data_IF_389212534355
#
_entry.id   IF_389212534355
#
_cell.length_a   1.000
_cell.length_b   1.000
_cell.length_c   1.000
_cell.angle_alpha   90.00
_cell.angle_beta   90.00
_cell.angle_gamma   90.00
#
_symmetry.space_group_name_H-M   'P 1'
#
loop_
_entity.id
_entity.type
_entity.pdbx_description
1 polymer ?
#
# COMPACT_ATOMS: atom_id res chain seq x y z
N UNK A 1 -12.71 21.46 -8.83
CA UNK A 1 -13.54 21.13 -9.61
C UNK A 1 -12.48 20.53 -10.65
N UNK A 2 -12.41 19.16 -10.95
CA UNK A 2 -11.55 18.59 -12.36
C UNK A 2 -12.43 18.44 -13.03
N UNK A 3 -11.78 18.69 -14.21
CA UNK A 3 -12.83 18.77 -15.93
C UNK A 3 -12.82 17.22 -16.27
N UNK A 4 -13.48 16.92 -16.24
CA UNK A 4 -13.93 15.26 -17.14
C UNK A 4 -13.68 15.51 -18.12
N UNK A 5 -12.68 14.26 -18.67
CA UNK A 5 -12.29 14.53 -20.52
C UNK A 5 -13.29 14.45 -21.29
N UNK A 6 -12.82 15.17 -22.46
CA UNK A 6 -13.89 15.80 -23.55
C UNK A 6 -14.59 14.28 -24.05
N UNK A 7 -13.82 13.50 -24.14
CA UNK A 7 -14.39 12.35 -24.38
C UNK A 7 -15.50 11.67 -23.80
N UNK A 8 -15.69 11.73 -22.16
CA UNK A 8 -16.68 11.50 -21.61
C UNK A 8 -18.32 12.38 -21.23
N UNK A 9 -18.07 13.57 -22.41
CA UNK A 9 -18.82 15.05 -21.77
C UNK A 9 -20.37 14.52 -22.27
N UNK A 10 -20.16 13.53 -23.46
CA UNK A 10 -21.55 13.02 -23.56
C UNK A 10 -22.74 11.75 -23.64
N UNK A 11 -21.81 11.33 -22.24
CA UNK A 11 -22.47 9.89 -21.86
C UNK A 11 -23.74 10.37 -21.04
N UNK A 12 -24.73 10.10 -21.33
CA UNK A 12 -26.04 10.02 -20.64
C UNK A 12 -26.73 8.96 -20.30
N UNK A 13 -26.69 8.73 -18.75
CA UNK A 13 -26.47 7.93 -18.00
C UNK A 13 -26.96 6.14 -18.16
N UNK A 14 -28.01 6.32 -18.63
CA UNK A 14 -28.89 4.88 -19.28
C UNK A 14 -28.28 4.25 -20.27
N UNK A 15 -27.13 4.58 -21.11
CA UNK A 15 -26.93 4.11 -22.37
C UNK A 15 -25.28 3.42 -22.05
N UNK A 16 -25.67 1.88 -22.82
CA UNK A 16 -24.03 1.28 -23.22
C UNK A 16 -23.47 2.16 -23.70
N UNK A 17 -22.28 2.24 -24.57
CA UNK A 17 -21.08 2.94 -25.36
C UNK A 17 -21.45 2.33 -26.96
N UNK A 18 -21.92 3.43 -27.72
CA UNK A 18 -22.12 3.17 -28.78
C UNK A 18 -20.87 2.97 -30.01
N UNK A 19 -19.81 2.99 -29.00
CA UNK A 19 -18.64 2.49 -29.53
C UNK A 19 -18.03 1.20 -29.04
N UNK A 20 -17.77 0.52 -29.67
CA UNK A 20 -16.36 -0.54 -28.97
C UNK A 20 -15.23 0.20 -28.30
N UNK A 21 -15.12 -0.36 -27.22
CA UNK A 21 -14.07 0.19 -25.96
C UNK A 21 -13.35 -0.91 -25.09
N UNK A 22 -11.78 -0.54 -25.28
CA UNK A 22 -11.15 -1.45 -25.10
C UNK A 22 -10.24 -0.94 -23.32
N UNK A 23 -10.47 -1.15 -22.26
CA UNK A 23 -10.17 -0.79 -20.80
C UNK A 23 -8.70 -1.87 -20.78
N UNK A 24 -7.79 -1.48 -21.24
CA UNK A 24 -6.57 -1.52 -20.97
C UNK A 24 -5.48 -1.30 -19.34
N UNK A 25 -5.83 -2.34 -18.84
CA UNK A 25 -4.69 -2.42 -17.47
C UNK A 25 -3.82 -3.22 -17.14
N UNK A 26 -2.34 -2.31 -17.78
CA UNK A 26 -0.81 -3.61 -17.62
C UNK A 26 -0.55 -3.13 -15.61
N UNK A 27 -0.57 -4.55 -15.32
CA UNK A 27 -0.16 -4.79 -13.90
C UNK A 27 1.03 -5.49 -13.93
N UNK A 28 1.80 -5.46 -12.88
CA UNK A 28 3.13 -6.26 -12.70
C UNK A 28 2.67 -6.38 -11.13
N UNK A 29 2.89 -7.81 -10.64
CA UNK A 29 3.14 -7.96 -9.48
C UNK A 29 4.73 -8.42 -8.89
N UNK A 30 4.72 -7.55 -8.01
CA UNK A 30 6.95 -7.41 -7.72
C UNK A 30 6.30 -8.27 -6.13
N UNK A 31 7.82 -9.08 -5.95
CA UNK A 31 7.69 -9.64 -4.69
C UNK A 31 7.88 -8.71 -3.39
N UNK A 32 7.15 -9.28 -2.59
CA UNK A 32 7.14 -8.31 -1.21
C UNK A 32 8.34 -8.40 -0.28
N UNK A 33 9.16 -9.68 -0.89
CA UNK A 33 10.68 -9.36 -0.23
C UNK A 33 11.68 -7.89 -1.16
N UNK A 34 11.03 -7.13 -1.68
CA UNK A 34 11.73 -6.42 -3.01
C UNK A 34 11.22 -5.07 -3.39
N UNK A 35 9.68 -5.03 -2.87
CA UNK A 35 8.79 -4.03 -3.63
C UNK A 35 9.54 -2.72 -2.82
N UNK A 36 9.89 -2.90 -1.58
CA UNK A 36 10.41 -1.54 -1.17
C UNK A 36 12.06 -1.02 -1.46
N UNK A 37 12.67 -1.61 -2.31
CA UNK A 37 13.83 -1.82 -2.76
C UNK A 37 13.65 -0.96 -4.42
N UNK A 38 12.56 -0.50 -5.05
CA UNK A 38 12.14 -0.34 -6.61
C UNK A 38 11.42 0.99 -6.14
N UNK A 39 11.74 2.04 -7.19
CA UNK A 39 11.29 3.30 -6.92
C UNK A 39 10.82 3.64 -8.12
N UNK A 40 9.95 4.35 -8.11
CA UNK A 40 8.90 4.84 -9.44
C UNK A 40 9.73 5.20 -10.64
N UNK A 41 10.97 5.61 -10.52
CA UNK A 41 12.36 6.19 -11.50
C UNK A 41 12.62 4.91 -11.87
N UNK A 42 12.92 4.08 -10.97
CA UNK A 42 14.20 2.94 -11.12
C UNK A 42 12.99 1.78 -12.34
N UNK A 43 11.41 2.07 -12.92
CA UNK A 43 10.54 0.72 -13.61
C UNK A 43 10.15 1.93 -14.93
N UNK A 44 10.30 1.26 -16.13
CA UNK A 44 9.79 1.77 -17.58
C UNK A 44 8.75 0.64 -18.33
N UNK A 45 7.65 1.42 -18.61
CA UNK A 45 6.57 0.43 -19.56
C UNK A 45 7.16 0.93 -20.83
N UNK A 46 6.87 -0.22 -22.10
CA UNK A 46 6.86 -0.01 -23.38
C UNK A 46 5.85 -0.66 -23.74
N UNK A 47 4.53 -0.22 -24.69
CA UNK A 47 3.70 -1.42 -24.88
C UNK A 47 3.76 -0.69 -26.66
N UNK A 48 3.26 -2.11 -26.69
CA UNK A 48 2.99 -2.62 -28.48
C UNK A 48 1.65 -2.74 -28.77
N UNK A 49 0.97 -3.32 -30.10
CA UNK A 49 0.02 -3.38 -30.23
C UNK A 49 -0.64 -3.86 -31.70
N UNK A 50 -0.99 -4.88 -31.97
CA UNK A 50 -1.58 -5.22 -33.64
C UNK A 50 -2.66 -4.34 -34.11
N UNK A 51 -2.99 -3.68 -33.29
CA UNK A 51 -4.41 -2.84 -33.42
C UNK A 51 -4.18 -1.48 -34.95
N UNK A 52 -3.06 -1.05 -34.84
CA UNK A 52 -2.85 -0.67 -36.30
C UNK A 52 -2.68 0.94 -36.24
N UNK A 53 -2.88 1.32 -34.36
CA UNK A 53 -3.80 2.35 -34.30
C UNK A 53 -2.98 2.95 -32.94
N UNK A 54 -2.35 4.19 -32.36
CA UNK A 54 -1.94 4.37 -30.85
C UNK A 54 -2.73 4.10 -29.88
N UNK A 55 -2.34 2.78 -29.02
CA UNK A 55 -3.13 2.39 -27.86
C UNK A 55 -1.88 2.89 -26.59
N UNK A 56 -1.48 3.59 -26.41
CA UNK A 56 -0.88 4.53 -25.57
C UNK A 56 -2.38 5.72 -25.40
N UNK A 57 -1.90 6.10 -23.94
CA UNK A 57 -2.91 7.27 -23.41
C UNK A 57 -2.55 8.54 -23.91
N UNK A 58 -3.35 10.11 -24.08
CA UNK A 58 -2.76 10.93 -24.10
C UNK A 58 -1.92 11.71 -23.15
N UNK A 59 -1.23 12.60 -22.96
CA UNK A 59 0.02 12.93 -21.53
C UNK A 59 0.98 11.82 -21.42
N UNK A 60 0.67 10.39 -21.71
CA UNK A 60 1.55 9.50 -21.90
C UNK A 60 1.28 8.10 -20.53
N UNK A 61 1.62 7.27 -20.18
CA UNK A 61 1.70 6.32 -19.63
C UNK A 61 2.53 6.61 -17.87
N UNK A 62 1.67 6.48 -16.56
CA UNK A 62 2.23 7.18 -15.68
C UNK A 62 2.53 5.70 -14.55
N UNK A 63 3.34 5.15 -14.07
CA UNK A 63 3.47 4.51 -13.34
C UNK A 63 3.52 4.40 -12.01
N UNK A 64 2.26 3.58 -11.40
CA UNK A 64 1.77 3.87 -9.99
C UNK A 64 1.78 3.11 -9.02
N UNK A 65 1.56 2.83 -7.57
CA UNK A 65 1.15 1.39 -7.08
C UNK A 65 0.03 1.60 -6.77
N UNK A 66 -1.07 0.73 -6.51
CA UNK A 66 -2.26 0.75 -6.07
C UNK A 66 -2.21 0.46 -5.06
N UNK A 67 -2.81 1.96 -3.71
CA UNK A 67 -3.22 1.31 -2.96
C UNK A 67 -4.16 0.10 -2.76
N UNK A 68 -4.19 -0.67 -2.01
CA UNK A 68 -3.22 -1.55 -0.34
C UNK A 68 -2.51 -2.08 -0.52
N UNK A 69 -2.10 -1.83 -2.04
CA UNK A 69 -1.17 -3.16 -2.76
C UNK A 69 0.10 -2.95 -3.01
N UNK A 70 0.74 -2.84 -2.31
CA UNK A 70 2.43 -2.60 -2.34
C UNK A 70 2.88 -3.32 -3.70
N UNK A 71 2.64 -4.57 -3.37
CA UNK A 71 3.11 -5.66 -3.98
C UNK A 71 2.78 -5.65 -6.06
N UNK A 72 1.82 -4.00 -5.96
CA UNK A 72 1.55 -3.89 -7.55
C UNK A 72 2.33 -2.72 -8.10
N UNK A 73 2.79 -2.81 -9.19
CA UNK A 73 2.94 -1.87 -10.04
C UNK A 73 1.92 -1.43 -11.08
N UNK A 74 1.02 -0.77 -11.58
CA UNK A 74 0.07 -0.61 -12.77
C UNK A 74 0.17 0.96 -13.77
N UNK A 75 0.20 0.50 -14.45
CA UNK A 75 0.28 1.17 -15.53
C UNK A 75 -1.35 2.25 -15.57
N UNK A 76 -0.77 3.87 -15.69
CA UNK A 76 -2.42 4.62 -15.54
C UNK A 76 -1.86 5.19 -16.48
N UNK A 77 -2.97 6.47 -16.51
CA UNK A 77 -2.83 7.66 -17.22
C UNK A 77 -3.25 8.77 -16.66
N UNK A 78 -2.74 10.18 -17.01
CA UNK A 78 -2.47 11.51 -15.89
C UNK A 78 -4.62 11.26 -15.69
N UNK A 79 -5.43 11.21 -16.38
CA UNK A 79 -7.15 11.24 -16.44
C UNK A 79 -7.45 9.92 -15.60
N UNK A 80 -6.78 8.83 -15.06
CA UNK A 80 -7.47 7.39 -14.55
C UNK A 80 -6.31 6.74 -14.44
N UNK A 81 -6.37 6.17 -13.03
CA UNK A 81 -5.17 5.39 -12.08
C UNK A 81 -5.21 4.19 -12.63
N UNK A 82 -5.92 3.65 -12.93
CA UNK A 82 -6.48 1.98 -13.12
C UNK A 82 -6.16 1.31 -14.65
N UNK A 83 -5.08 2.33 -15.35
CA UNK A 83 -5.15 2.22 -16.68
C UNK A 83 -5.78 3.23 -17.57
N UNK A 84 -6.22 2.33 -19.14
CA UNK A 84 -7.26 3.59 -19.33
C UNK A 84 -7.58 3.13 -20.86
N UNK A 85 -8.72 3.61 -21.53
CA UNK A 85 -9.78 3.44 -22.69
C UNK A 85 -9.37 3.50 -23.95
N UNK A 86 -9.63 2.59 -24.82
CA UNK A 86 -9.05 2.86 -26.34
C UNK A 86 -10.07 2.39 -27.15
N UNK A 87 -10.54 3.24 -28.14
CA UNK A 87 -11.56 2.79 -29.13
C UNK A 87 -11.25 1.60 -30.09
N UNK A 88 -12.20 0.60 -30.41
CA UNK A 88 -12.16 -0.73 -30.71
C UNK A 88 -12.39 -0.42 -32.69
N UNK A 89 -11.96 -0.72 -33.53
CA UNK A 89 -12.65 -1.10 -34.94
C UNK A 89 -13.85 -1.90 -34.83
N UNK A 90 -14.82 -2.09 -35.38
CA UNK A 90 -15.88 -2.81 -35.91
C UNK A 90 -15.60 -4.11 -36.11
N UNK A 91 -16.31 -4.93 -36.02
CA UNK A 91 -15.48 -6.30 -36.16
C UNK A 91 -14.27 -7.15 -36.10
N UNK A 92 -13.50 -6.38 -35.07
CA UNK A 92 -12.11 -6.78 -34.39
C UNK A 92 -12.73 -7.90 -33.53
N UNK A 93 -12.04 -9.46 -33.66
CA UNK A 93 -12.55 -10.28 -32.67
C UNK A 93 -11.10 -10.86 -32.31
N UNK A 94 -10.31 -10.10 -32.17
CA UNK A 94 -8.78 -10.23 -31.83
C UNK A 94 -7.79 -9.47 -32.10
N UNK A 95 -7.17 -9.16 -30.66
CA UNK A 95 -5.90 -8.86 -30.80
C UNK A 95 -4.43 -8.82 -29.91
N UNK A 96 -3.74 -8.23 -30.38
CA UNK A 96 -2.14 -8.43 -29.83
C UNK A 96 -2.01 -7.11 -28.66
N UNK A 97 -1.60 -7.63 -27.77
CA UNK A 97 -0.44 -6.28 -26.99
C UNK A 97 0.53 -7.14 -26.23
N UNK A 98 1.70 -6.14 -26.46
CA UNK A 98 2.69 -6.05 -25.90
C UNK A 98 3.13 -5.18 -24.82
N UNK A 99 3.39 -6.14 -23.48
CA UNK A 99 3.94 -5.29 -21.53
C UNK A 99 5.25 -5.03 -21.82
N UNK A 100 6.25 -4.65 -22.33
CA UNK A 100 7.95 -4.68 -22.00
C UNK A 100 7.70 -3.62 -20.98
N UNK A 101 8.25 -4.23 -19.57
CA UNK A 101 8.62 -3.64 -18.67
C UNK A 101 9.96 -3.68 -18.03
N UNK A 102 10.27 -3.15 -17.71
CA UNK A 102 11.95 -2.88 -17.17
C UNK A 102 12.36 -2.27 -16.29
N UNK A 103 13.45 -2.59 -15.25
CA UNK A 103 13.90 -2.45 -13.92
C UNK A 103 15.40 -1.87 -14.07
N UNK A 104 15.95 -1.10 -13.92
CA UNK A 104 17.16 -0.19 -14.12
C UNK A 104 18.07 -0.36 -12.41
N UNK A 105 17.25 -0.97 -11.27
CA UNK A 105 17.94 -0.65 -9.76
C UNK A 105 18.88 -2.00 -9.55
N UNK A 106 20.17 -1.51 -9.84
CA UNK A 106 21.07 -3.47 -9.25
C UNK A 106 20.91 -3.74 -8.26
N UNK A 107 20.50 -3.56 -6.90
CA UNK A 107 20.18 -3.37 -5.77
C UNK A 107 18.74 -4.55 -5.62
N UNK A 108 17.78 -4.37 -6.51
CA UNK A 108 16.57 -4.79 -6.60
C UNK A 108 16.64 -6.26 -7.46
N UNK A 109 17.73 -5.97 -9.08
CA UNK A 109 17.73 -6.76 -9.38
C UNK A 109 18.92 -7.74 -8.78
N UNK A 110 19.83 -7.52 -8.17
CA UNK A 110 21.05 -8.62 -7.78
C UNK A 110 19.81 -9.44 -6.72
N UNK A 111 18.88 -8.89 -5.62
CA UNK A 111 18.27 -9.45 -4.80
C UNK A 111 16.99 -10.48 -5.48
N UNK A 112 16.25 -9.82 -6.64
CA UNK A 112 15.51 -11.23 -7.21
C UNK A 112 16.30 -12.16 -7.82
N UNK A 113 17.40 -12.29 -8.53
CA UNK A 113 18.44 -13.08 -8.96
C UNK A 113 19.04 -14.08 -7.51
N UNK A 114 18.82 -13.72 -6.51
CA UNK A 114 19.23 -14.42 -5.05
C UNK A 114 18.31 -15.14 -4.98
N UNK A 115 16.83 -14.55 -5.07
CA UNK A 115 15.75 -15.83 -4.97
C UNK A 115 15.29 -16.77 -5.89
N UNK A 116 16.08 -16.53 -6.67
CA UNK A 116 15.60 -17.22 -7.55
C UNK A 116 16.29 -18.66 -7.88
N UNK A 117 17.56 -18.31 -7.33
CA UNK A 117 17.77 -20.24 -6.42
C UNK A 117 18.08 -21.16 -7.10
N UNK A 118 17.93 -21.08 -8.41
CA UNK A 118 18.37 -22.28 -8.73
C UNK A 118 19.31 -22.26 -9.97
N UNK A 119 19.18 -20.96 -10.45
CA UNK A 119 21.26 -20.24 -10.86
C UNK A 119 22.09 -19.95 -9.61
N UNK A 120 23.04 -21.00 -10.26
CA UNK A 120 24.48 -21.10 -9.59
C UNK A 120 24.89 -19.23 -9.83
N UNK A 121 26.01 -19.07 -8.57
CA UNK A 121 26.26 -17.31 -8.70
C UNK A 121 27.18 -17.02 -9.93
N UNK A 122 27.78 -18.36 -10.89
CA UNK A 122 28.35 -17.85 -12.00
C UNK A 122 27.43 -17.47 -13.25
N UNK A 123 26.14 -17.70 -13.10
CA UNK A 123 25.35 -17.17 -14.12
C UNK A 123 25.00 -16.02 -13.63
N UNK A 124 24.99 -14.98 -12.48
CA UNK A 124 24.47 -13.81 -12.57
C UNK A 124 24.87 -13.04 -13.59
N UNK A 125 24.26 -12.04 -14.48
CA UNK A 125 24.32 -11.33 -15.34
C UNK A 125 25.35 -10.38 -14.66
N UNK A 126 25.89 -9.75 -15.57
CA UNK A 126 26.32 -8.46 -15.13
C UNK A 126 25.98 -7.14 -15.90
N UNK A 127 24.39 -7.55 -15.63
CA UNK A 127 23.16 -6.93 -16.73
C UNK A 127 22.65 -5.54 -15.57
N UNK A 128 22.58 -4.10 -15.67
CA UNK A 128 22.18 -2.99 -15.45
C UNK A 128 20.79 -3.00 -15.37
N UNK A 129 19.68 -4.09 -16.33
CA UNK A 129 18.36 -3.82 -16.37
C UNK A 129 18.04 -5.54 -16.48
N UNK A 130 16.87 -5.28 -15.51
CA UNK A 130 15.70 -6.54 -15.53
C UNK A 130 14.88 -6.55 -16.83
N UNK A 131 14.17 -7.42 -17.77
CA UNK A 131 12.54 -6.65 -18.17
C UNK A 131 11.94 -7.94 -18.12
N UNK A 132 10.73 -7.43 -17.90
CA UNK A 132 9.68 -8.55 -18.21
C UNK A 132 8.69 -8.48 -19.72
N UNK A 133 8.73 -8.54 -20.21
CA UNK A 133 7.81 -9.16 -21.95
C UNK A 133 6.98 -9.84 -21.68
N UNK A 134 5.50 -9.19 -21.87
CA UNK A 134 4.39 -9.97 -21.45
C UNK A 134 3.36 -9.41 -22.61
N UNK A 135 3.10 -10.60 -23.73
CA UNK A 135 2.41 -10.85 -24.84
C UNK A 135 1.25 -11.69 -24.73
N UNK A 136 0.00 -10.83 -24.69
CA UNK A 136 -1.13 -10.92 -24.22
C UNK A 136 -2.07 -11.25 -26.00
N UNK A 137 -2.57 -12.15 -26.07
CA UNK A 137 -3.29 -12.71 -27.55
C UNK A 137 -4.82 -12.51 -27.15
N UNK A 138 -5.20 -11.25 -27.22
CA UNK A 138 -7.25 -11.20 -26.97
C UNK A 138 -7.77 -11.58 -27.48
N UNK A 139 -8.55 -12.29 -27.53
CA UNK A 139 -10.39 -12.68 -28.13
C UNK A 139 -11.10 -12.16 -27.23
N UNK A 140 -11.54 -11.10 -28.34
CA UNK A 140 -12.77 -10.21 -27.86
C UNK A 140 -14.35 -11.05 -28.17
N UNK A 141 -15.20 -11.37 -27.40
CA UNK A 141 -16.31 -11.65 -27.62
C UNK A 141 -17.45 -11.28 -27.64
N UNK A 142 -19.11 -11.35 -28.07
CA UNK A 142 -20.20 -10.33 -28.42
C UNK A 142 -20.84 -10.80 -26.07
N UNK A 143 -21.48 -10.04 -25.33
CA UNK A 143 -21.63 -9.99 -24.13
C UNK A 143 -23.04 -9.18 -24.15
N UNK A 144 -23.06 -8.73 -22.93
CA UNK A 144 -24.03 -7.68 -22.23
C UNK A 144 -23.86 -6.20 -22.80
N UNK A 145 -22.60 -5.90 -23.48
CA UNK A 145 -22.48 -4.72 -23.70
C UNK A 145 -21.40 -4.02 -24.76
N UNK A 146 -20.57 -2.77 -25.23
CA UNK A 146 -19.78 -3.00 -25.99
C UNK A 146 -18.11 -2.83 -25.48
N UNK A 147 -18.43 -2.50 -23.83
CA UNK A 147 -17.09 -2.14 -23.27
C UNK A 147 -16.39 -3.51 -22.51
N UNK A 148 -15.37 -3.79 -23.37
CA UNK A 148 -14.46 -4.96 -22.77
C UNK A 148 -13.43 -4.40 -22.01
N UNK A 149 -12.96 -5.07 -21.19
CA UNK A 149 -12.10 -4.54 -20.21
C UNK A 149 -11.07 -5.86 -19.60
N UNK A 150 -9.67 -5.08 -19.05
CA UNK A 150 -8.68 -6.17 -18.57
C UNK A 150 -8.91 -6.37 -17.06
N UNK A 151 -10.18 -5.90 -16.21
CA UNK A 151 -10.75 -6.02 -15.27
C UNK A 151 -11.26 -7.41 -14.80
N UNK A 152 -11.07 -8.43 -14.46
CA UNK A 152 -11.25 -9.85 -14.09
C UNK A 152 -12.69 -9.92 -13.92
N UNK A 153 -12.74 -9.06 -13.10
CA UNK A 153 -13.94 -9.10 -12.24
C UNK A 153 -15.26 -8.83 -13.21
N UNK A 154 -14.88 -8.85 -14.15
CA UNK A 154 -16.32 -8.50 -15.38
C UNK A 154 -15.73 -9.74 -16.21
N UNK A 155 -15.49 -10.83 -16.29
CA UNK A 155 -15.05 -11.62 -17.25
C UNK A 155 -15.86 -13.12 -16.29
N UNK A 156 -16.68 -13.59 -18.06
CA UNK A 156 -17.88 -14.38 -17.69
C UNK A 156 -17.75 -15.57 -16.96
N UNK A 157 -18.33 -15.88 -15.80
CA UNK A 157 -18.38 -17.55 -14.90
C UNK A 157 -18.29 -17.24 -13.50
N UNK A 158 -17.70 -16.06 -13.21
CA UNK A 158 -17.16 -15.46 -11.81
C UNK A 158 -18.41 -15.91 -10.66
N UNK A 159 -18.42 -16.28 -10.00
CA UNK A 159 -19.47 -15.83 -8.85
C UNK A 159 -18.87 -14.13 -7.51
N UNK A 160 -19.98 -13.95 -7.49
CA UNK A 160 -19.39 -12.29 -6.96
C UNK A 160 -18.56 -12.63 -5.07
N UNK A 161 -17.63 -13.68 -5.00
CA UNK A 161 -16.46 -13.71 -4.18
C UNK A 161 -15.47 -13.03 -4.60
N UNK A 162 -14.81 -12.38 -4.04
CA UNK A 162 -13.70 -11.18 -4.28
C UNK A 162 -12.53 -12.25 -5.20
N UNK A 163 -11.98 -11.74 -6.50
CA UNK A 163 -12.02 -12.81 -7.33
C UNK A 163 -10.06 -12.97 -7.23
N UNK A 164 -9.63 -13.97 -7.14
CA UNK A 164 -7.98 -14.32 -6.81
C UNK A 164 -7.34 -13.92 -7.79
N UNK A 165 -6.28 -13.07 -7.48
CA UNK A 165 -5.59 -12.18 -8.16
C UNK A 165 -4.75 -12.83 -9.36
N UNK A 166 -5.27 -14.42 -9.45
CA UNK A 166 -4.10 -14.57 -11.19
C UNK A 166 -5.31 -14.62 -11.76
N UNK A 167 -6.78 -13.76 -11.73
CA UNK A 167 -7.87 -13.67 -12.84
C UNK A 167 -7.48 -12.26 -13.68
N UNK A 168 -6.56 -11.41 -13.23
CA UNK A 168 -6.17 -10.43 -14.08
C UNK A 168 -4.99 -10.70 -14.94
N UNK A 169 -5.05 -9.97 -16.32
CA UNK A 169 -3.82 -10.22 -16.64
C UNK A 169 -2.57 -8.87 -16.42
N UNK A 170 -1.87 -9.80 -16.00
CA UNK A 170 -0.95 -9.43 -14.74
C UNK A 170 0.63 -10.36 -15.10
N UNK A 171 1.19 -9.80 -15.64
CA UNK A 171 2.91 -9.17 -14.98
C UNK A 171 3.48 -10.26 -14.24
N UNK A 172 4.33 -11.17 -13.85
CA UNK A 172 5.11 -11.85 -12.55
C UNK A 172 6.71 -11.65 -12.53
N UNK A 173 7.13 -11.07 -11.63
CA UNK A 173 8.21 -11.31 -11.28
C UNK A 173 8.62 -12.46 -10.68
N UNK A 174 8.64 -13.99 -11.44
CA UNK A 174 8.32 -14.78 -9.58
C UNK A 174 9.38 -16.03 -11.10
N UNK A 175 10.14 -16.59 -9.96
CA UNK A 175 10.56 -18.22 -10.96
C UNK A 175 9.70 -19.20 -10.65
N UNK A 176 8.17 -19.31 -9.89
CA UNK A 176 7.97 -20.23 -9.73
C UNK A 176 6.74 -20.42 -11.03
N UNK A 177 6.96 -21.96 -11.47
CA UNK A 177 5.31 -22.56 -11.92
C UNK A 177 4.22 -22.96 -11.10
N UNK A 178 3.71 -21.72 -10.55
CA UNK A 178 2.34 -22.00 -10.72
C UNK A 178 1.22 -22.20 -11.48
N UNK A 179 1.27 -23.34 -11.58
CA UNK A 179 0.42 -24.48 -12.35
C UNK A 179 -0.95 -23.70 -13.11
N UNK A 180 -0.79 -23.37 -14.57
CA UNK A 180 -2.02 -22.76 -15.04
C UNK A 180 -3.67 -23.74 -14.42
N UNK A 181 -3.67 -24.52 -13.99
CA UNK A 181 -4.99 -25.41 -13.94
C UNK A 181 -5.84 -23.99 -13.32
N UNK A 182 -7.06 -24.18 -14.19
CA UNK A 182 -8.26 -23.35 -12.83
C UNK A 182 -9.50 -22.91 -13.87
N UNK A 183 -8.91 -22.12 -15.50
CA UNK A 183 -10.05 -21.49 -15.95
C UNK A 183 -9.93 -21.53 -17.44
N UNK A 184 -11.17 -21.27 -18.43
CA UNK A 184 -11.23 -21.79 -19.73
C UNK A 184 -11.17 -20.60 -20.56
N UNK A 185 -10.95 -19.83 -20.03
CA UNK A 185 -10.87 -18.09 -20.59
C UNK A 185 -9.32 -17.64 -20.47
N UNK A 186 -8.51 -18.06 -19.47
CA UNK A 186 -6.82 -17.76 -19.48
C UNK A 186 -5.85 -18.46 -19.66
N UNK A 187 -4.93 -18.66 -20.49
CA UNK A 187 -3.89 -19.99 -20.40
C UNK A 187 -3.00 -18.69 -20.40
N UNK A 188 -1.68 -18.89 -19.35
CA UNK A 188 -0.71 -18.32 -19.50
C UNK A 188 0.73 -18.90 -19.27
N UNK A 189 2.14 -19.31 -19.85
CA UNK A 189 3.18 -19.79 -20.02
C UNK A 189 4.06 -19.07 -20.48
N UNK A 190 5.33 -19.21 -18.95
CA UNK A 190 6.38 -18.34 -18.65
C UNK A 190 7.82 -19.01 -19.26
N UNK A 191 8.72 -17.80 -19.72
CA UNK A 191 10.21 -18.37 -19.82
C UNK A 191 11.28 -17.51 -19.56
N UNK A 192 12.17 -18.22 -19.05
CA UNK A 192 13.47 -16.90 -18.70
C UNK A 192 14.40 -16.23 -19.98
N UNK A 193 14.39 -14.94 -19.88
CA UNK A 193 15.22 -14.73 -21.13
C UNK A 193 16.51 -14.38 -20.96
N UNK A 194 17.16 -15.25 -22.06
CA UNK A 194 19.15 -14.96 -21.91
C UNK A 194 19.40 -14.12 -22.43
N UNK A 195 20.24 -13.67 -22.40
CA UNK A 195 21.21 -12.86 -23.13
C UNK A 195 22.17 -13.67 -23.82
N UNK A 196 23.33 -13.16 -24.43
CA UNK A 196 24.12 -13.83 -25.37
C UNK A 196 25.14 -14.69 -24.06
N UNK A 197 25.66 -14.52 -23.74
CA UNK A 197 26.38 -15.81 -22.46
C UNK A 197 25.27 -16.53 -21.82
N UNK A 198 23.72 -16.81 -22.34
CA UNK A 198 22.97 -17.68 -21.23
C UNK A 198 22.95 -16.92 -19.86
N UNK A 199 22.82 -15.99 -19.69
CA UNK A 199 22.55 -15.41 -18.63
C UNK A 199 20.94 -14.94 -18.81
N UNK A 200 20.49 -14.85 -17.47
CA UNK A 200 19.34 -14.68 -17.51
C UNK A 200 18.85 -12.97 -17.27
N UNK A 201 18.38 -12.86 -18.08
CA UNK A 201 18.11 -10.86 -18.41
C UNK A 201 16.88 -10.53 -17.69
N UNK A 202 15.80 -11.48 -18.08
CA UNK A 202 14.50 -11.09 -17.70
C UNK A 202 13.46 -12.34 -17.60
N UNK A 203 12.27 -11.83 -17.78
CA UNK A 203 11.37 -13.20 -18.04
C UNK A 203 10.95 -12.70 -19.27
N UNK A 204 9.52 -13.68 -19.98
CA UNK A 204 8.89 -13.81 -20.83
C UNK A 204 7.49 -14.16 -20.73
N UNK A 205 6.39 -14.08 -21.29
CA UNK A 205 5.11 -14.02 -20.61
C UNK A 205 3.63 -14.21 -21.78
N UNK A 206 3.69 -15.35 -22.51
CA UNK A 206 3.23 -15.63 -23.18
C UNK A 206 1.83 -15.82 -22.67
N UNK A 207 0.39 -15.00 -22.73
CA UNK A 207 -0.75 -15.09 -22.24
C UNK A 207 -1.50 -15.00 -23.60
N UNK A 208 -2.90 -15.97 -23.73
CA UNK A 208 -4.22 -15.67 -24.12
C UNK A 208 -5.19 -15.76 -23.20
N UNK A 209 -6.67 -14.75 -23.22
CA UNK A 209 -7.09 -14.16 -22.84
C UNK A 209 -8.91 -14.23 -23.63
N UNK A 210 -10.24 -13.93 -22.96
CA UNK A 210 -11.43 -14.71 -23.39
C UNK A 210 -12.01 -13.26 -22.74
N UNK A 211 -12.44 -12.18 -23.62
CA UNK A 211 -12.95 -10.98 -22.81
C UNK A 211 -14.13 -11.05 -23.87
N UNK A 212 -15.39 -10.85 -22.53
CA UNK A 212 -16.54 -10.67 -23.08
C UNK A 212 -17.07 -9.30 -23.03
N UNK A 213 -17.42 -8.93 -23.90
CA UNK A 213 -18.17 -7.30 -23.84
C UNK A 213 -19.13 -6.98 -22.58
N UNK A 214 -19.06 -6.13 -21.76
CA UNK A 214 -19.98 -5.55 -20.68
C UNK A 214 -20.76 -4.47 -20.91
N UNK A 215 -21.90 -3.69 -19.97
CA UNK A 215 -21.83 -2.42 -20.48
C UNK A 215 -21.16 -1.34 -19.41
N UNK A 216 -20.69 -0.14 -20.43
CA UNK A 216 -20.04 0.93 -19.95
C UNK A 216 -19.82 1.17 -18.60
N UNK A 217 -21.21 1.60 -18.20
CA UNK A 217 -21.44 1.94 -16.27
C UNK A 217 -20.69 0.65 -15.16
N UNK A 218 -21.03 -0.84 -15.73
CA UNK A 218 -20.31 -1.34 -14.64
C UNK A 218 -18.65 -1.47 -14.74
N UNK A 219 -18.03 -1.31 -15.98
CA UNK A 219 -16.45 -0.93 -16.00
C UNK A 219 -16.19 0.52 -15.20
N UNK A 220 -17.22 1.50 -15.41
CA UNK A 220 -16.80 2.59 -15.10
C UNK A 220 -16.55 2.43 -13.17
N UNK A 221 -17.18 1.50 -12.73
CA UNK A 221 -16.93 1.60 -11.31
C UNK A 221 -15.36 1.23 -10.91
N UNK A 222 -14.94 0.50 -11.81
CA UNK A 222 -13.16 0.30 -11.63
C UNK A 222 -12.46 1.00 -12.38
N UNK A 223 -12.60 1.33 -13.54
CA UNK A 223 -12.24 2.54 -14.66
C UNK A 223 -11.83 3.81 -13.44
N UNK A 224 -12.87 4.03 -12.65
CA UNK A 224 -13.02 5.37 -11.64
C UNK A 224 -12.41 4.71 -10.12
N UNK A 225 -12.14 3.79 -9.80
CA UNK A 225 -11.93 2.64 -8.33
C UNK A 225 -10.72 3.72 -7.92
N UNK A 226 -10.11 3.89 -6.82
CA UNK A 226 -9.02 4.21 -6.38
C UNK A 226 -8.13 5.34 -7.02
N UNK A 227 -9.39 6.72 -7.56
CA UNK A 227 -8.50 7.90 -8.14
C UNK A 227 -7.85 8.87 -7.37
N UNK A 228 -8.09 8.75 -5.98
CA UNK A 228 -6.99 10.03 -4.42
C UNK A 228 -5.74 8.92 -5.02
N UNK A 229 -4.44 9.82 -4.89
CA UNK A 229 -3.10 10.01 -4.54
C UNK A 229 -3.27 9.34 -3.43
N UNK A 230 -2.05 8.17 -3.34
CA UNK A 230 -1.66 7.41 -2.28
C UNK A 230 -0.44 8.03 -1.90
N UNK A 231 -0.57 7.53 0.00
CA UNK A 231 0.58 8.38 0.83
C UNK A 231 1.91 8.31 -0.20
N UNK A 232 2.36 6.84 -0.15
CA UNK A 232 3.96 7.30 -0.84
C UNK A 232 4.07 7.94 -2.29
N UNK A 233 2.73 8.87 -3.02
CA UNK A 233 3.00 9.95 -3.79
C UNK A 233 2.77 11.33 -3.45
N UNK A 234 2.72 11.37 -2.04
CA UNK A 234 2.36 12.78 -1.68
C UNK A 234 3.40 13.47 -1.39
N UNK A 235 3.53 14.91 -1.57
CA UNK A 235 4.70 15.32 -1.16
C UNK A 235 4.13 15.99 0.07
N UNK A 236 5.25 15.82 1.15
CA UNK A 236 5.04 16.28 2.54
C UNK A 236 5.70 17.28 2.86
N UNK A 237 4.37 18.15 3.70
CA UNK A 237 4.99 19.27 3.83
C UNK A 237 5.42 19.78 5.25
N UNK A 238 6.06 20.44 5.18
CA UNK A 238 7.13 20.87 6.53
C UNK A 238 5.97 21.66 7.45
N UNK A 239 4.95 22.07 7.29
CA UNK A 239 4.39 22.61 8.22
C UNK A 239 3.18 23.33 7.24
N UNK A 240 2.10 23.53 7.84
CA UNK A 240 0.55 24.11 7.59
C UNK A 240 0.03 25.64 7.72
N UNK A 241 -0.86 26.21 7.28
CA UNK A 241 -1.23 27.73 6.88
C UNK A 241 -2.68 27.52 7.08
N UNK A 242 -3.16 25.99 6.43
CA UNK A 242 -4.74 25.66 6.85
C UNK A 242 -4.53 25.03 8.05
N UNK A 243 -6.10 24.53 8.42
CA UNK A 243 -6.65 23.69 9.64
C UNK A 243 -5.74 23.69 10.63
N UNK A 244 -5.09 25.00 10.89
CA UNK A 244 -4.43 24.97 12.19
C UNK A 244 -4.62 24.60 13.93
N UNK A 245 -5.99 25.84 13.60
CA UNK A 245 -6.77 25.65 15.01
C UNK A 245 -7.67 24.63 15.29
N UNK A 246 -8.24 24.07 14.13
CA UNK A 246 -9.05 22.72 14.12
C UNK A 246 -8.15 21.48 14.69
N UNK A 247 -7.04 21.03 13.72
CA UNK A 247 -5.98 19.71 14.65
C UNK A 247 -5.68 20.43 15.76
N UNK A 248 -5.41 21.14 16.45
CA UNK A 248 -4.96 21.88 18.11
C UNK A 248 -6.75 21.70 18.77
N UNK A 249 -8.07 21.80 18.08
CA UNK A 249 -9.03 21.36 19.05
C UNK A 249 -9.49 20.07 18.64
N UNK A 250 -8.98 19.29 17.97
CA UNK A 250 -9.20 17.57 17.85
C UNK A 250 -8.47 17.13 18.74
N UNK A 251 -7.24 17.79 19.92
CA UNK A 251 -6.95 17.60 20.54
C UNK A 251 -7.45 17.60 22.10
N UNK A 252 -7.95 16.71 23.07
CA UNK A 252 -8.12 16.96 24.46
C UNK A 252 -6.42 17.90 25.18
N UNK A 253 -5.99 17.35 24.70
CA UNK A 253 -4.43 17.80 25.15
C UNK A 253 -3.66 17.60 24.05
N UNK A 254 -2.07 18.48 24.61
CA UNK A 254 -1.05 18.19 23.83
C UNK A 254 -0.07 16.97 24.37
N UNK A 255 0.40 15.79 24.38
CA UNK A 255 1.15 14.97 24.27
C UNK A 255 2.92 15.80 23.69
N UNK A 256 4.11 15.61 24.86
CA UNK A 256 4.93 15.70 25.19
C UNK A 256 6.05 14.88 23.49
N UNK A 257 6.26 15.27 22.95
CA UNK A 257 7.02 14.80 21.70
C UNK A 257 7.84 13.54 22.28
N UNK A 258 8.53 13.68 23.35
CA UNK A 258 9.47 13.03 24.00
C UNK A 258 8.78 11.15 24.40
N UNK A 259 7.83 10.96 24.86
CA UNK A 259 7.05 10.33 25.19
C UNK A 259 6.43 9.30 24.08
N UNK A 260 5.74 10.32 22.90
CA UNK A 260 5.61 9.97 21.10
C UNK A 260 6.77 9.54 20.39
N UNK A 261 8.11 10.23 20.65
CA UNK A 261 9.42 10.07 20.04
C UNK A 261 10.18 8.25 20.97
N UNK A 262 9.56 8.51 22.15
CA UNK A 262 9.81 7.00 22.90
C UNK A 262 9.18 5.51 22.65
N UNK A 263 7.98 6.13 22.17
CA UNK A 263 7.30 4.52 21.83
C UNK A 263 7.60 4.24 20.46
N UNK A 264 7.81 5.18 19.91
CA UNK A 264 8.00 5.18 17.86
C UNK A 264 9.39 4.05 18.27
N UNK A 265 10.59 4.71 18.80
CA UNK A 265 11.66 3.92 19.37
C UNK A 265 11.47 2.48 20.14
N UNK A 266 10.58 2.32 21.07
CA UNK A 266 10.28 1.36 21.20
C UNK A 266 9.79 0.10 20.55
N UNK A 267 8.47 0.49 19.75
CA UNK A 267 8.04 0.17 18.53
C UNK A 267 9.02 -0.30 17.83
N UNK A 268 9.80 0.17 17.16
CA UNK A 268 11.10 0.01 16.15
C UNK A 268 11.83 -1.05 17.20
N UNK A 269 11.82 -1.44 18.04
CA UNK A 269 13.58 -1.90 19.15
C UNK A 269 12.78 -3.64 19.36
N UNK A 270 11.56 -4.00 19.58
CA UNK A 270 10.58 -4.58 20.14
C UNK A 270 10.20 -5.44 19.16
N UNK A 271 10.30 -6.70 19.01
CA UNK A 271 9.29 -7.40 17.77
C UNK A 271 8.38 -7.36 18.01
N UNK A 272 7.13 -6.88 17.32
CA UNK A 272 5.44 -7.41 17.71
C UNK A 272 4.86 -8.52 16.63
N UNK A 273 5.76 -9.56 15.81
CA UNK A 273 5.21 -10.47 15.14
C UNK A 273 4.78 -11.49 15.68
N UNK A 274 4.05 -12.10 15.18
CA UNK A 274 3.61 -13.58 15.30
C UNK A 274 4.32 -14.35 16.26
N UNK A 275 5.48 -14.91 16.62
CA UNK A 275 6.86 -15.33 16.81
C UNK A 275 7.14 -14.33 18.19
N UNK A 276 6.61 -12.87 18.41
CA UNK A 276 7.08 -12.64 19.62
C UNK A 276 6.87 -13.05 20.76
N UNK A 277 8.08 -12.96 21.80
CA UNK A 277 7.95 -13.45 23.15
C UNK A 277 6.60 -12.55 23.98
N UNK A 278 5.98 -11.67 23.57
CA UNK A 278 5.25 -10.99 24.28
C UNK A 278 3.67 -11.83 24.11
N UNK A 279 3.68 -12.27 22.78
CA UNK A 279 2.41 -13.51 22.31
C UNK A 279 2.26 -14.80 23.67
N UNK A 280 3.41 -14.97 24.01
CA UNK A 280 4.25 -16.06 24.73
C UNK A 280 3.98 -16.04 26.75
N UNK A 281 4.26 -14.61 26.48
CA UNK A 281 4.30 -14.16 28.18
C UNK A 281 2.34 -13.78 28.51
N UNK A 282 2.16 -13.57 27.32
CA UNK A 282 0.64 -12.64 27.36
C UNK A 282 -0.31 -13.70 26.40
N UNK A 283 -0.69 -14.97 26.31
CA UNK A 283 -1.20 -15.97 25.41
C UNK A 283 -2.31 -15.05 26.10
N UNK A 284 -3.51 -15.43 24.16
CA UNK A 284 -4.90 -14.93 24.00
C UNK A 284 -5.29 -13.38 23.07
N UNK A 285 -5.87 -12.61 23.54
CA UNK A 285 -6.23 -11.48 22.91
C UNK A 285 -5.73 -10.43 23.89
N UNK A 286 -5.88 -9.32 23.04
CA UNK A 286 -5.09 -8.26 23.63
C UNK A 286 -3.29 -7.57 24.28
N UNK A 287 -2.72 -9.41 23.84
CA UNK A 287 -1.45 -9.22 24.59
C UNK A 287 -0.60 -8.01 23.50
N UNK A 288 -0.81 -7.91 22.38
CA UNK A 288 0.02 -6.15 22.13
C UNK A 288 -0.23 -5.02 22.67
N UNK A 289 -1.57 -5.25 23.75
CA UNK A 289 -1.39 -3.80 24.62
C UNK A 289 -0.32 -3.68 25.85
N UNK A 290 0.32 -5.13 26.01
CA UNK A 290 0.95 -5.22 27.28
C UNK A 290 2.59 -4.79 26.65
N UNK A 291 2.65 -4.42 25.47
CA UNK A 291 4.14 -3.99 24.60
C UNK A 291 4.50 -3.12 25.07
N UNK A 292 5.54 -2.49 25.35
CA UNK A 292 6.35 -1.46 25.94
C UNK A 292 5.90 -0.04 25.05
N UNK A 293 5.88 -0.07 24.18
CA UNK A 293 5.76 1.18 23.19
C UNK A 293 3.83 1.76 23.69
N UNK A 294 3.13 0.95 23.78
CA UNK A 294 1.52 1.42 23.42
C UNK A 294 1.64 1.65 25.63
N UNK A 295 2.28 0.92 26.19
CA UNK A 295 2.20 1.63 27.91
C UNK A 295 2.58 2.68 27.93
N UNK A 296 4.05 3.14 27.52
CA UNK A 296 4.24 4.46 27.59
C UNK A 296 3.65 5.54 26.91
N UNK A 297 3.06 5.21 25.87
CA UNK A 297 1.73 6.64 25.18
C UNK A 297 0.24 6.10 26.17
N UNK A 298 -0.08 4.90 26.64
CA UNK A 298 -1.51 4.71 27.70
C UNK A 298 -1.30 5.23 29.08
N UNK A 299 0.16 5.18 29.06
CA UNK A 299 0.28 5.22 31.34
C UNK A 299 0.34 7.20 30.97
N UNK A 300 0.83 7.59 30.30
CA UNK A 300 0.80 8.90 29.82
C UNK A 300 -0.43 9.86 29.94
N UNK A 301 -1.47 9.02 29.05
CA UNK A 301 -3.32 9.60 28.75
C UNK A 301 -3.12 8.99 30.69
N UNK A 302 -2.79 8.25 31.13
CA UNK A 302 -3.92 7.88 32.47
C UNK A 302 -3.08 8.39 33.91
N UNK A 303 -1.91 9.00 33.07
CA UNK A 303 -1.33 10.10 34.31
C UNK A 303 -2.14 10.90 35.07
N UNK A 304 -2.95 11.89 34.17
CA UNK A 304 -4.00 12.81 34.66
C UNK A 304 -5.37 12.57 34.25
N UNK A 305 -6.18 12.96 34.67
CA UNK A 305 -7.83 12.64 34.44
C UNK A 305 -8.67 13.63 33.14
N UNK A 306 -9.07 13.29 32.89
CA UNK A 306 -8.85 13.45 31.32
C UNK A 306 -11.05 13.93 31.09
N UNK A 307 -11.51 14.84 31.15
CA UNK A 307 -13.01 15.24 30.77
C UNK A 307 -13.63 14.63 29.97
N UNK A 308 -14.37 13.57 29.95
CA UNK A 308 -15.17 13.00 28.86
C UNK A 308 -14.79 11.80 28.98
N UNK A 309 -13.55 10.91 29.10
CA UNK A 309 -12.60 9.73 28.76
C UNK A 309 -14.20 8.61 30.08
N UNK A 310 -14.79 7.84 29.35
CA UNK A 310 -15.53 6.40 30.08
C UNK A 310 -14.84 5.12 30.19
N UNK A 311 -13.94 5.05 29.07
CA UNK A 311 -12.92 3.90 29.02
C UNK A 311 -11.13 3.93 29.30
N UNK A 312 -11.16 3.06 29.52
CA UNK A 312 -9.30 2.62 29.74
C UNK A 312 -8.67 2.68 28.36
N UNK A 313 -7.54 3.35 27.90
CA UNK A 313 -7.12 3.14 26.85
C UNK A 313 -6.37 1.77 26.92
N UNK A 314 -5.99 0.78 25.99
CA UNK A 314 -5.04 -0.24 25.36
C UNK A 314 -4.29 0.15 24.47
N UNK A 315 -4.85 0.91 23.42
CA UNK A 315 -3.97 0.86 22.32
C UNK A 315 -4.43 2.70 21.71
N UNK A 316 -3.28 2.94 20.74
CA UNK A 316 -3.57 4.42 20.26
C UNK A 316 -2.99 4.57 18.46
N UNK A 317 -3.71 5.01 17.97
CA UNK A 317 -3.83 4.76 16.46
C UNK A 317 -3.04 6.29 16.02
N UNK A 318 -2.10 6.37 15.25
CA UNK A 318 -1.39 7.39 14.75
C UNK A 318 -2.64 8.02 13.28
N UNK A 319 -3.01 9.26 13.37
CA UNK A 319 -3.58 9.91 12.47
C UNK A 319 -2.53 11.35 11.99
N UNK A 320 -1.97 11.31 10.94
CA UNK A 320 -0.73 12.03 10.06
C UNK A 320 -1.36 13.13 9.14
N UNK A 321 -0.71 14.72 9.34
CA UNK A 321 -1.56 15.51 8.51
C UNK A 321 0.38 15.63 8.05
N UNK A 322 -0.68 14.80 6.34
CA UNK A 322 0.74 14.82 5.31
C UNK A 322 0.89 16.60 4.08
N UNK A 323 -0.02 17.09 4.03
CA UNK A 323 0.10 18.30 2.71
C UNK A 323 -0.90 19.31 3.70
N UNK A 324 -1.02 20.49 3.12
CA UNK A 324 -1.93 21.74 3.35
C UNK A 324 -3.24 21.79 2.99
N UNK A 325 -3.69 20.44 3.25
CA UNK A 325 -5.30 20.38 3.15
C UNK A 325 -5.99 19.72 4.51
N UNK A 326 -7.23 19.41 4.04
CA UNK A 326 -8.40 19.06 5.19
C UNK A 326 -8.38 17.73 5.48
N UNK A 327 -7.30 17.00 5.52
CA UNK A 327 -7.46 15.63 5.62
C UNK A 327 -5.86 15.24 6.36
N UNK A 328 -6.76 13.86 7.37
CA UNK A 328 -5.27 13.46 8.22
C UNK A 328 -4.98 11.98 7.09
N UNK A 329 -3.84 11.11 7.42
CA UNK A 329 -3.59 10.48 6.75
C UNK A 329 -3.81 9.06 8.24
N UNK A 330 -4.16 8.02 8.29
CA UNK A 330 -3.93 6.75 9.37
C UNK A 330 -2.72 6.07 9.32
N UNK A 331 -1.94 5.70 10.42
CA UNK A 331 -1.01 5.32 10.74
C UNK A 331 -1.07 3.98 10.06
N UNK A 332 -2.62 3.26 10.67
CA UNK A 332 -2.61 2.02 9.38
C UNK A 332 -2.93 2.30 8.05
N UNK A 333 -2.27 2.34 7.30
CA UNK A 333 -2.51 2.08 5.80
C UNK A 333 -3.44 2.20 5.65
N UNK A 334 -4.13 1.29 5.65
CA UNK A 334 -5.80 0.76 4.82
C UNK A 334 -6.87 1.65 5.49
N UNK A 335 -6.36 2.63 5.85
CA UNK A 335 -7.49 3.28 6.43
C UNK A 335 -7.45 4.38 5.48
N UNK A 336 -8.48 5.13 4.90
CA UNK A 336 -8.18 6.29 4.18
C UNK A 336 -8.26 7.44 4.82
N UNK A 337 -7.79 8.43 4.11
CA UNK A 337 -7.60 9.82 4.51
C UNK A 337 -8.94 10.38 4.74
N UNK A 338 -9.13 11.38 6.00
CA UNK A 338 -10.47 11.39 6.60
C UNK A 338 -10.32 13.03 7.06
N UNK A 339 -11.08 13.40 7.14
CA UNK A 339 -11.20 15.17 7.29
C UNK A 339 -11.24 15.31 8.50
N UNK A 340 -10.09 16.36 8.55
CA UNK A 340 -9.66 17.06 10.12
C UNK A 340 -10.94 17.10 11.16
N UNK A 341 -11.83 17.95 10.29
CA UNK A 341 -13.14 18.50 11.16
C UNK A 341 -13.60 17.45 11.68
N UNK A 342 -13.57 15.64 11.14
CA UNK A 342 -14.53 14.71 11.48
C UNK A 342 -14.32 14.31 13.16
N UNK A 343 -13.04 14.73 13.60
CA UNK A 343 -11.64 14.55 14.58
C UNK A 343 -13.01 15.12 16.16
N UNK A 344 -13.05 16.08 15.61
CA UNK A 344 -13.40 16.88 16.81
C UNK A 344 -14.66 16.95 17.92
N UNK A 345 -15.40 15.51 17.51
CA UNK A 345 -16.68 15.22 18.12
C UNK A 345 -16.17 14.06 18.98
N UNK A 346 -14.77 13.11 18.74
CA UNK A 346 -14.06 12.52 19.60
C UNK A 346 -12.67 12.98 20.16
N UNK A 347 -13.15 14.12 20.19
CA UNK A 347 -11.38 14.79 21.11
C UNK A 347 -10.88 14.65 22.58
N UNK A 348 -11.92 13.86 23.03
CA UNK A 348 -11.78 13.54 24.67
C UNK A 348 -10.82 11.92 24.40
N UNK A 349 -11.10 11.24 23.11
CA UNK A 349 -10.14 10.00 22.89
C UNK A 349 -8.82 10.17 22.81
N UNK A 350 -8.21 11.68 22.56
CA UNK A 350 -7.36 12.07 21.97
C UNK A 350 -6.59 13.23 21.90
N UNK A 351 -5.30 12.97 21.89
CA UNK A 351 -4.07 14.13 22.03
C UNK A 351 -3.16 14.63 20.32
N UNK A 352 -2.88 15.65 20.75
CA UNK A 352 -2.06 16.56 19.85
C UNK A 352 -0.67 16.38 19.82
N UNK A 353 -0.08 16.18 18.65
CA UNK A 353 1.48 16.67 18.95
C UNK A 353 2.24 17.06 17.79
N UNK A 354 2.62 18.61 18.06
CA UNK A 354 2.80 19.99 17.31
C UNK A 354 1.41 19.88 16.59
N UNK A 355 2.14 20.39 14.99
CA UNK A 355 1.48 20.27 14.17
C UNK A 355 0.67 19.36 13.20
N UNK A 356 1.69 17.88 12.95
CA UNK A 356 1.55 17.28 12.26
C UNK A 356 0.88 16.28 13.08
N UNK A 357 0.74 15.85 13.96
CA UNK A 357 0.02 14.27 15.07
C UNK A 357 -0.91 14.55 15.45
N UNK A 358 -1.76 13.60 15.70
CA UNK A 358 -2.99 13.39 16.25
C UNK A 358 -2.97 11.84 16.67
N UNK A 359 -3.07 11.44 18.24
CA UNK A 359 -2.65 10.42 18.65
C UNK A 359 -4.32 10.12 19.10
N UNK A 360 -5.07 8.92 18.37
CA UNK A 360 -6.14 8.28 18.68
C UNK A 360 -6.30 7.09 19.63
N UNK A 361 -6.84 7.02 20.73
CA UNK A 361 -7.32 6.47 21.56
C UNK A 361 -8.12 5.28 21.90
N UNK A 362 -8.24 4.45 21.53
CA UNK A 362 -9.27 2.97 21.46
C UNK A 362 -8.83 2.59 23.10
N UNK A 363 -10.34 1.91 23.71
CA UNK A 363 -10.23 1.19 24.68
C UNK A 363 -9.58 -0.15 24.52
N UNK A 364 -9.33 -0.82 25.77
CA UNK A 364 -8.73 -2.53 25.63
C UNK A 364 -9.41 -3.39 25.52
N UNK A 365 -8.87 -4.33 25.48
CA UNK A 365 -9.62 -5.76 25.15
C UNK A 365 -11.06 -6.17 25.70
N UNK A 366 -10.24 -5.64 27.06
CA UNK A 366 -11.81 -6.15 27.83
C UNK A 366 -13.16 -5.16 27.81
N UNK A 367 -13.42 -4.31 27.13
CA UNK A 367 -14.26 -3.38 26.48
C UNK A 367 -14.68 -3.62 25.33
N UNK A 368 -14.41 -4.60 24.04
CA UNK A 368 -14.33 -4.83 23.05
C UNK A 368 -15.90 -5.96 23.07
N UNK A 369 -15.91 -5.64 22.02
CA UNK A 369 -18.00 -6.58 21.49
C UNK A 369 -17.69 -7.15 20.33
N UNK A 370 -18.60 -8.13 20.22
CA UNK A 370 -18.25 -8.90 18.98
C UNK A 370 -19.93 -9.56 18.46
N UNK A 371 -20.74 -8.60 17.73
CA UNK A 371 -22.17 -8.57 17.56
C UNK A 371 -22.16 -8.83 16.07
N UNK A 372 -23.64 -9.49 16.08
CA UNK A 372 -23.81 -10.32 14.38
C UNK A 372 -22.53 -10.25 13.37
N UNK A 373 -21.80 -10.59 13.52
CA UNK A 373 -20.05 -10.77 12.79
C UNK A 373 -19.56 -10.35 12.87
N UNK A 374 -19.67 -8.81 13.39
CA UNK A 374 -18.69 -7.91 13.46
C UNK A 374 -17.54 -8.13 14.53
N UNK A 375 -16.79 -7.10 14.59
CA UNK A 375 -15.88 -6.63 15.93
C UNK A 375 -16.09 -5.26 16.32
N UNK A 376 -16.01 -4.94 17.64
CA UNK A 376 -16.50 -3.69 17.79
C UNK A 376 -15.64 -3.29 18.83
N UNK A 377 -14.53 -2.23 18.37
CA UNK A 377 -13.77 -1.65 19.45
C UNK A 377 -14.36 -0.06 19.50
N UNK A 378 -14.02 0.72 21.40
CA UNK A 378 -14.56 1.75 21.39
C UNK A 378 -13.48 2.95 21.47
N UNK A 379 -13.70 3.83 21.35
CA UNK A 379 -13.06 5.64 21.91
C UNK A 379 -12.78 5.68 23.45
N UNK A 380 -12.37 6.40 23.72
CA UNK A 380 -12.35 6.42 25.57
C UNK A 380 -13.87 7.03 25.52
N UNK A 381 -14.25 7.87 25.22
CA UNK A 381 -15.78 8.57 24.91
C UNK A 381 -16.97 7.53 24.73
N UNK A 382 -16.29 6.36 24.33
CA UNK A 382 -17.62 5.11 24.07
C UNK A 382 -17.98 5.23 22.88
N UNK A 383 -18.16 5.90 21.93
CA UNK A 383 -17.71 5.78 20.23
C UNK A 383 -17.70 4.58 19.93
N UNK A 384 -18.75 3.79 18.97
CA UNK A 384 -18.22 2.75 18.58
C UNK A 384 -17.44 2.47 17.23
N UNK A 385 -16.63 1.51 16.59
CA UNK A 385 -16.00 1.49 15.30
C UNK A 385 -15.93 0.11 14.98
N UNK A 386 -16.42 -0.19 14.27
CA UNK A 386 -16.98 -1.84 13.93
C UNK A 386 -16.18 -2.36 12.81
N UNK A 387 -15.53 -3.21 12.75
CA UNK A 387 -14.96 -3.83 11.52
C UNK A 387 -15.71 -5.36 11.32
N UNK A 388 -15.76 -5.42 10.03
CA UNK A 388 -16.56 -6.86 9.90
C UNK A 388 -15.48 -8.32 9.10
N UNK A 389 -15.63 -9.30 9.65
CA UNK A 389 -15.49 -10.50 9.03
C UNK A 389 -13.91 -10.85 10.00
N UNK A 390 -13.80 -10.35 11.20
CA UNK A 390 -13.27 -10.88 12.40
C UNK A 390 -13.46 -11.82 13.18
N UNK A 391 -13.17 -13.18 13.10
CA UNK A 391 -13.93 -14.42 13.42
C UNK A 391 -13.59 -14.10 15.35
N UNK A 392 -14.77 -14.12 16.04
CA UNK A 392 -14.57 -14.09 17.88
C UNK A 392 -13.55 -14.95 18.24
N UNK A 393 -13.33 -16.78 17.37
CA UNK A 393 -12.46 -17.26 18.03
C UNK A 393 -11.40 -17.36 17.52
N UNK A 394 -10.88 -16.90 16.15
CA UNK A 394 -9.79 -16.17 15.97
C UNK A 394 -8.88 -15.13 16.31
N UNK A 395 -9.56 -14.09 17.17
CA UNK A 395 -9.59 -13.08 17.88
C UNK A 395 -9.24 -13.62 19.41
N UNK A 396 -10.08 -14.26 20.45
CA UNK A 396 -9.75 -14.90 21.22
C UNK A 396 -8.54 -16.19 21.17
N UNK A 397 -7.83 -16.40 20.30
CA UNK A 397 -7.09 -17.44 20.13
C UNK A 397 -5.62 -16.23 19.79
N UNK A 398 -6.13 -15.24 19.65
CA UNK A 398 -4.56 -14.42 19.80
C UNK A 398 -4.03 -14.17 18.19
N UNK A 399 -4.88 -14.28 17.04
CA UNK A 399 -4.41 -15.07 15.59
C UNK A 399 -4.71 -13.39 14.92
N UNK A 400 -5.62 -13.00 15.61
CA UNK A 400 -5.69 -11.16 15.07
C UNK A 400 -5.87 -10.42 16.69
N UNK A 401 -5.02 -9.02 16.63
CA UNK A 401 -4.97 -8.42 17.73
C UNK A 401 -4.75 -7.24 16.76
N UNK A 402 -5.73 -6.25 17.82
CA UNK A 402 -5.97 -4.33 16.90
C UNK A 402 -4.75 -4.07 17.23
N UNK A 403 -4.05 -3.55 18.59
CA UNK A 403 -2.99 -2.93 18.97
C UNK A 403 -1.70 -2.90 18.17
N UNK A 404 -2.20 -4.27 17.19
CA UNK A 404 -0.83 -4.60 16.66
C UNK A 404 -0.83 -3.58 15.08
N UNK A 405 -2.27 -2.94 14.87
CA UNK A 405 -2.09 -2.06 13.73
C UNK A 405 -1.73 -1.01 14.80
N UNK A 406 -1.67 -0.44 15.66
CA UNK A 406 -1.09 0.74 16.21
C UNK A 406 0.76 0.40 16.67
N UNK A 407 0.84 -0.53 17.05
CA UNK A 407 2.55 -0.99 16.68
C UNK A 407 2.66 -0.84 15.78
N UNK A 408 2.13 -1.12 14.42
CA UNK A 408 2.93 -0.88 13.02
C UNK A 408 2.85 0.25 12.80
N UNK A 409 1.71 1.18 12.90
CA UNK A 409 1.60 2.60 12.89
C UNK A 409 2.78 3.25 13.54
N UNK A 410 3.27 2.81 14.78
CA UNK A 410 4.47 3.78 15.63
C UNK A 410 5.38 3.26 15.01
N UNK A 411 5.58 2.04 14.76
CA UNK A 411 7.23 1.26 14.29
C UNK A 411 7.54 2.25 12.78
N UNK A 412 6.64 2.09 11.92
CA UNK A 412 6.39 2.61 10.60
C UNK A 412 6.51 4.15 10.03
N UNK A 413 6.69 4.84 11.41
CA UNK A 413 6.37 6.81 11.53
C UNK A 413 7.50 7.02 10.92
N UNK A 414 8.44 7.19 11.05
CA UNK A 414 9.94 7.47 10.27
C UNK A 414 10.13 6.86 8.70
N UNK A 415 9.40 5.93 7.95
CA UNK A 415 9.18 5.47 6.95
C UNK A 415 8.25 6.21 6.00
N UNK A 416 7.08 5.74 6.59
CA UNK A 416 5.73 6.32 6.48
C UNK A 416 5.80 7.88 6.13
N UNK A 417 6.00 8.33 7.41
CA UNK A 417 5.81 9.89 7.47
C UNK A 417 7.01 10.67 7.91
N UNK A 418 8.12 10.76 6.95
CA UNK A 418 9.15 11.39 7.06
C UNK A 418 9.89 12.53 7.98
N UNK A 419 8.27 13.31 7.65
CA UNK A 419 8.64 15.17 7.78
C UNK A 419 7.85 15.06 8.89
N UNK A 420 6.63 14.04 9.46
CA UNK A 420 6.16 14.47 10.71
C UNK A 420 6.71 13.78 11.97
N UNK A 421 8.26 13.19 11.19
CA UNK A 421 8.63 12.27 11.79
C UNK A 421 9.88 13.10 12.44
N UNK A 422 10.68 13.90 11.37
CA UNK A 422 11.87 15.16 11.62
C UNK A 422 10.98 16.15 12.85
N UNK A 423 9.89 16.40 12.51
CA UNK A 423 8.99 17.45 13.30
C UNK A 423 9.16 17.25 15.04
N UNK A 424 8.74 16.06 14.90
CA UNK A 424 9.09 15.21 16.51
C UNK A 424 10.08 14.93 16.69
N UNK A 425 11.02 14.76 16.25
CA UNK A 425 12.50 14.47 16.75
C UNK A 425 12.83 16.34 17.16
N UNK A 426 12.77 16.99 16.53
CA UNK A 426 13.04 18.37 16.70
C UNK A 426 12.47 19.05 18.45
N UNK A 427 11.01 18.46 18.11
CA UNK A 427 10.29 19.06 18.88
C UNK A 427 10.60 18.41 20.67
N UNK A 428 11.48 17.11 20.10
CA UNK A 428 11.85 16.08 21.56
C UNK A 428 12.64 16.60 21.78
N UNK A 429 14.15 17.25 21.21
CA UNK A 429 15.32 18.04 21.02
C UNK A 429 14.74 19.26 22.21
N UNK A 430 13.87 20.11 22.02
CA UNK A 430 13.73 21.20 22.59
C UNK A 430 12.85 21.07 23.71
N UNK A 431 12.53 19.84 24.01
CA UNK A 431 11.37 19.77 25.62
C UNK A 431 12.70 19.84 26.33
N UNK A 432 14.12 19.20 25.98
CA UNK A 432 15.49 19.06 27.18
C UNK A 432 16.46 19.63 26.53
N UNK A 433 17.07 21.11 26.37
CA UNK A 433 17.81 21.94 26.05
C UNK A 433 18.94 21.54 27.08
N UNK A 434 19.74 20.24 27.34
CA UNK A 434 20.38 20.20 28.42
C UNK A 434 21.69 19.06 28.19
N UNK A 435 21.31 18.16 27.38
CA UNK A 435 22.17 16.60 27.31
C UNK A 435 22.43 16.51 25.90
N UNK A 436 23.36 16.91 25.08
CA UNK A 436 24.32 16.44 24.16
C UNK A 436 24.48 15.08 23.75
N UNK A 437 23.63 14.22 22.71
CA UNK A 437 23.43 13.06 22.76
C UNK A 437 23.26 12.85 21.41
N UNK A 438 24.42 12.26 20.28
CA UNK A 438 23.88 11.93 19.58
C UNK A 438 24.10 12.50 18.31
N UNK A 439 24.89 13.61 17.29
CA UNK A 439 24.33 14.49 15.95
C UNK A 439 23.41 13.28 15.04
N UNK A 440 22.47 14.59 14.73
CA UNK A 440 21.69 13.87 13.81
C UNK A 440 22.66 13.56 12.43
N UNK A 441 23.88 14.22 12.43
CA UNK A 441 24.30 14.08 11.05
C UNK A 441 24.87 11.73 11.35
N UNK A 442 24.79 11.71 12.52
CA UNK A 442 25.89 10.25 13.09
C UNK A 442 24.76 8.85 12.69
N UNK A 443 23.71 9.91 13.36
CA UNK A 443 21.84 8.58 13.29
C UNK A 443 22.06 8.27 11.78
N UNK A 444 21.77 9.31 10.93
CA UNK A 444 20.97 9.34 9.27
C UNK A 444 22.64 8.86 8.53
N UNK A 445 24.02 8.66 9.09
CA UNK A 445 25.21 7.91 8.69
C UNK A 445 25.19 6.52 8.70
N UNK A 446 24.74 6.38 9.86
CA UNK A 446 24.69 5.02 10.74
C UNK A 446 23.58 4.30 10.19
N UNK A 447 22.43 4.57 9.82
CA UNK A 447 21.09 3.67 8.65
C UNK A 447 21.55 3.63 7.51
N UNK A 448 22.07 4.56 6.84
CA UNK A 448 22.19 4.81 4.80
C UNK A 448 23.83 4.10 4.75
N UNK A 449 24.99 3.75 5.75
CA UNK A 449 26.26 3.78 5.53
C UNK A 449 26.07 1.99 6.24
N UNK A 450 25.60 1.27 6.77
CA UNK A 450 25.46 -0.12 7.86
C UNK A 450 25.61 -1.54 6.97
N UNK A 451 26.72 -1.16 5.63
CA UNK A 451 26.94 -2.34 4.51
C UNK A 451 27.99 -2.57 4.47
N UNK A 452 29.39 -1.72 5.07
CA UNK A 452 30.68 -1.99 4.08
C UNK A 452 31.58 -2.48 5.63
N UNK A 453 32.42 -3.26 5.17
CA UNK A 453 33.39 -3.72 6.14
C UNK A 453 33.71 -4.79 7.47
N UNK A 454 32.92 -5.82 7.57
CA UNK A 454 33.26 -6.54 8.33
C UNK A 454 34.77 -7.27 7.64
N UNK A 455 35.77 -6.56 7.24
CA UNK A 455 37.02 -7.13 6.82
C UNK A 455 37.91 -8.14 7.67
N UNK A 456 38.46 -8.96 7.99
CA UNK A 456 38.91 -9.85 9.29
C UNK A 456 40.54 -8.72 9.16
N UNK A 457 40.55 -8.89 10.65
CA UNK A 457 42.40 -8.77 11.12
C UNK A 457 42.53 -9.55 11.74
N UNK A 458 43.10 -10.19 12.02
CA UNK A 458 43.37 -11.74 12.87
C UNK A 458 45.04 -12.42 12.26
N UNK A 459 45.72 -11.92 13.21
CA UNK A 459 47.68 -11.97 12.64
C UNK A 459 47.86 -13.15 13.41
N UNK A 460 49.09 -14.18 12.78
CA UNK A 460 49.22 -15.42 12.88
C UNK A 460 50.29 -16.04 14.20
N UNK A 461 50.00 -17.15 14.51
CA UNK A 461 50.71 -17.56 15.85
C UNK A 461 49.65 -19.17 14.99
#
# INVERSE_FOLDING_TARGET
MTEVPKVLADVNVERDSSKRLLHIIPAMKVPASVQAMIKHGDVSLSISSSLGQNVLPEGGVVLRRPYPNPIFIVAGSNNSRNGWVVELPDGLDFLELSFIWSFSNPRFIHKLMQQAAYLKPEYLPAGDRWVVEHDITICLKPGTGNTFTFDSAFWSGQKPVAAPIYTKPVGHLFFEQEGSKGLSFRTASGRALLGEREQIIGYDIDEYVVIHGVPLEKAMLTINAHQEEQLHELTHAEGFSTNTEEHRANGAHEMPASVLWRAVMEARRIPFDFNSLLRTEHPGAGWAEHHPALKTITDWWKSAERPGTRLEPGMAMLWVRVEDNDKYHCGNPELPGTSIAGFLQDRCSQATVGQHLLVRFNCGVKDFTFDEGCFTTKLLNGSEETEVGIGRDEYRAGEYDEATFSLAALAGLPERYPEAWRQLVQMKESESPGVPDISLEEIVRAEIGGSANKGRQGEPV
#
